data_IF_098086362988
#
_entry.id   IF_098086362988
#
_cell.length_a   1.000
_cell.length_b   1.000
_cell.length_c   1.000
_cell.angle_alpha   90.00
_cell.angle_beta   90.00
_cell.angle_gamma   90.00
#
_symmetry.space_group_name_H-M   'P 1'
#
loop_
_entity.id
_entity.type
_entity.pdbx_description
1 polymer ?
#
# COMPACT_ATOMS: atom_id res chain seq x y z
N UNK A 1 18.24 -53.33 -34.18
CA UNK A 1 17.66 -53.05 -33.29
C UNK A 1 17.77 -52.17 -32.55
N UNK A 2 17.62 -50.71 -32.67
CA UNK A 2 17.91 -49.33 -31.26
C UNK A 2 16.64 -48.92 -31.12
N UNK A 3 17.29 -49.43 -29.38
CA UNK A 3 16.16 -48.83 -28.23
C UNK A 3 16.21 -46.99 -28.16
N UNK A 4 14.76 -46.30 -28.82
CA UNK A 4 14.94 -44.95 -28.47
C UNK A 4 14.73 -44.84 -26.90
N UNK A 5 15.52 -43.86 -25.95
CA UNK A 5 15.54 -43.72 -24.37
C UNK A 5 14.54 -42.56 -24.43
N UNK A 6 13.29 -42.91 -24.20
CA UNK A 6 12.32 -41.49 -24.13
C UNK A 6 12.70 -40.49 -22.71
N UNK A 7 13.66 -39.52 -22.74
CA UNK A 7 13.39 -38.30 -21.46
C UNK A 7 12.28 -37.82 -21.48
N UNK A 8 11.73 -38.08 -20.51
CA UNK A 8 10.69 -37.64 -19.98
C UNK A 8 10.88 -35.93 -19.33
N UNK A 9 10.43 -35.00 -19.70
CA UNK A 9 10.57 -33.90 -19.29
C UNK A 9 9.72 -33.40 -18.04
N UNK A 10 9.79 -33.25 -16.62
CA UNK A 10 9.47 -33.04 -15.57
C UNK A 10 8.96 -31.50 -15.77
N UNK A 11 8.31 -31.25 -16.39
CA UNK A 11 7.48 -30.14 -15.60
C UNK A 11 7.10 -29.45 -14.48
N UNK A 12 7.87 -29.09 -13.78
CA UNK A 12 7.36 -28.25 -11.92
C UNK A 12 6.45 -27.27 -12.44
N UNK A 13 4.95 -27.35 -11.66
CA UNK A 13 4.01 -26.58 -11.67
C UNK A 13 4.24 -25.17 -11.37
N UNK A 14 4.42 -24.38 -12.32
CA UNK A 14 4.43 -23.23 -12.07
C UNK A 14 3.25 -22.33 -10.86
N UNK A 15 4.21 -21.53 -9.80
CA UNK A 15 3.10 -21.68 -8.64
C UNK A 15 2.37 -20.54 -9.61
N UNK A 16 1.16 -20.58 -9.22
CA UNK A 16 0.05 -19.52 -9.27
C UNK A 16 0.05 -18.41 -8.83
N UNK A 17 0.15 -17.40 -9.54
CA UNK A 17 0.70 -15.54 -8.82
C UNK A 17 -0.91 -15.29 -8.12
N UNK A 18 -0.66 -14.81 -7.68
CA UNK A 18 -1.91 -14.29 -6.80
C UNK A 18 -2.40 -12.77 -6.57
N UNK A 19 -2.70 -12.83 -7.36
CA UNK A 19 -3.18 -10.79 -7.93
C UNK A 19 -4.14 -10.39 -7.07
N UNK A 20 -3.76 -9.17 -5.64
CA UNK A 20 -4.50 -8.71 -4.79
C UNK A 20 -4.96 -7.58 -4.94
N UNK A 21 -6.03 -6.79 -4.10
CA UNK A 21 -6.14 -5.51 -3.71
C UNK A 21 -4.93 -4.81 -2.34
N UNK A 22 -4.70 -5.91 -2.28
CA UNK A 22 -4.26 -5.64 -0.86
C UNK A 22 -3.42 -6.84 -0.02
N UNK A 23 -2.22 -6.25 1.25
CA UNK A 23 -1.68 -7.30 1.80
C UNK A 23 -1.98 -7.39 3.29
N UNK A 24 -1.65 -8.94 3.96
CA UNK A 24 -1.75 -8.84 5.46
C UNK A 24 -0.84 -9.29 5.80
N UNK A 25 -0.10 -9.04 7.29
CA UNK A 25 0.78 -9.92 7.78
C UNK A 25 0.24 -11.09 8.68
N UNK A 26 -1.31 -10.58 8.74
CA UNK A 26 -1.75 -11.23 10.01
C UNK A 26 -3.53 -11.17 8.93
N UNK A 27 -3.94 -12.33 9.13
CA UNK A 27 -4.96 -13.36 9.10
C UNK A 27 -5.41 -13.03 7.08
N UNK A 28 -6.91 -12.06 7.29
CA UNK A 28 -7.06 -12.04 6.40
C UNK A 28 -8.29 -10.43 6.26
N UNK A 29 -7.62 -10.07 5.12
CA UNK A 29 -8.13 -8.35 4.80
C UNK A 29 -9.38 -8.23 4.77
N UNK A 30 -9.45 -6.82 5.77
CA UNK A 30 -11.24 -6.73 6.61
C UNK A 30 -11.79 -6.38 5.51
N UNK A 31 -11.36 -5.57 3.92
CA UNK A 31 -12.18 -4.83 3.15
C UNK A 31 -11.90 -5.46 1.77
N UNK A 32 -12.96 -6.07 1.54
CA UNK A 32 -13.00 -6.27 0.02
C UNK A 32 -12.76 -5.63 -1.12
N UNK A 33 -12.28 -6.41 -2.20
CA UNK A 33 -11.67 -6.09 -3.31
C UNK A 33 -12.32 -4.55 -4.14
N UNK A 34 -14.18 -4.39 -3.50
CA UNK A 34 -14.56 -3.38 -4.50
C UNK A 34 -14.99 -2.45 -3.15
N UNK A 35 -14.71 -2.51 -2.33
CA UNK A 35 -14.74 -1.25 -1.09
C UNK A 35 -14.38 0.34 -1.59
N UNK A 36 -15.42 0.64 -1.23
CA UNK A 36 -15.44 2.55 -2.07
C UNK A 36 -14.92 3.36 -0.86
N UNK A 37 -15.16 3.33 0.39
CA UNK A 37 -14.43 3.79 1.55
C UNK A 37 -14.30 2.83 2.70
N UNK A 38 -13.18 3.44 4.12
CA UNK A 38 -13.28 3.08 5.01
C UNK A 38 -14.25 2.97 5.60
N UNK A 39 -14.74 2.19 6.32
CA UNK A 39 -15.66 2.53 7.53
C UNK A 39 -15.89 3.37 8.44
N UNK A 40 -14.58 3.76 8.73
CA UNK A 40 -14.37 5.42 9.75
C UNK A 40 -14.54 6.28 8.86
N UNK A 41 -14.67 6.57 7.82
CA UNK A 41 -14.81 7.72 6.93
C UNK A 41 -16.07 8.00 6.67
N UNK A 42 -16.35 9.86 6.59
CA UNK A 42 -17.58 9.84 6.53
C UNK A 42 -17.38 10.03 4.28
N UNK A 43 -18.43 9.45 4.07
CA UNK A 43 -18.64 9.71 2.49
C UNK A 43 -18.78 10.84 2.25
N UNK A 44 -20.00 11.40 2.59
CA UNK A 44 -20.29 13.14 2.52
C UNK A 44 -19.93 13.84 3.46
N UNK A 45 -18.48 13.90 3.90
CA UNK A 45 -17.57 14.92 3.91
C UNK A 45 -17.81 16.26 3.09
N UNK A 46 -18.38 17.82 3.80
CA UNK A 46 -18.25 18.42 2.81
C UNK A 46 -17.08 18.84 2.79
N UNK A 47 -16.74 18.90 0.96
CA UNK A 47 -15.66 19.78 0.34
C UNK A 47 -15.29 21.54 0.51
N UNK A 48 -13.59 21.69 1.39
CA UNK A 48 -13.95 22.86 1.17
C UNK A 48 -13.32 23.50 2.00
N UNK A 49 -12.95 24.75 2.48
CA UNK A 49 -13.03 25.34 3.73
C UNK A 49 -10.98 25.62 4.04
N UNK A 50 -10.61 25.83 5.49
CA UNK A 50 -9.41 25.77 5.82
C UNK A 50 -9.44 25.67 7.14
N UNK A 51 -8.34 24.30 6.63
CA UNK A 51 -7.87 23.88 8.56
C UNK A 51 -6.67 24.47 9.05
N UNK A 52 -6.26 25.62 9.80
CA UNK A 52 -5.08 26.10 10.09
C UNK A 52 -4.47 25.40 11.45
N UNK A 53 -3.81 24.56 10.94
CA UNK A 53 -2.84 23.52 12.13
C UNK A 53 -1.56 24.17 12.65
N UNK A 54 -0.88 24.32 13.55
CA UNK A 54 0.23 24.58 14.85
C UNK A 54 1.37 23.25 14.73
N UNK A 55 2.69 23.51 15.01
CA UNK A 55 3.34 22.59 14.99
C UNK A 55 4.34 23.16 15.76
N UNK A 56 4.89 22.06 16.94
CA UNK A 56 6.19 22.70 17.80
C UNK A 56 7.31 22.64 17.26
N UNK A 57 8.14 23.83 17.11
CA UNK A 57 9.52 24.16 16.60
C UNK A 57 9.29 24.53 15.20
N UNK A 58 10.75 24.59 14.59
CA UNK A 58 10.91 25.26 13.31
C UNK A 58 11.26 23.97 12.40
N UNK A 59 11.20 24.36 11.20
CA UNK A 59 12.11 23.44 9.96
C UNK A 59 13.06 24.51 9.14
N UNK A 60 13.72 23.43 8.98
CA UNK A 60 15.16 24.33 7.75
C UNK A 60 15.29 23.53 6.18
N UNK A 61 14.12 22.87 6.04
CA UNK A 61 14.26 21.58 4.79
C UNK A 61 13.05 21.38 4.17
N UNK A 62 12.51 21.38 3.62
CA UNK A 62 11.37 21.11 2.67
C UNK A 62 11.77 18.86 1.82
N UNK A 63 12.95 18.65 1.81
CA UNK A 63 12.84 17.23 1.63
C UNK A 63 12.87 16.18 2.96
N UNK A 64 12.20 15.19 2.95
CA UNK A 64 11.63 14.13 4.29
C UNK A 64 12.67 13.08 4.13
N UNK A 65 13.57 12.94 2.78
CA UNK A 65 14.21 11.65 3.10
C UNK A 65 15.73 11.94 3.11
N UNK A 66 16.15 12.73 3.12
CA UNK A 66 17.28 13.53 3.76
C UNK A 66 17.81 12.83 5.71
N UNK A 67 19.15 12.92 5.90
CA UNK A 67 19.52 12.61 7.37
C UNK A 67 19.75 13.88 8.37
N UNK A 68 20.12 14.76 7.32
CA UNK A 68 20.15 16.06 7.87
C UNK A 68 19.07 17.03 7.59
N UNK A 69 18.70 17.92 8.72
CA UNK A 69 17.59 19.03 8.86
C UNK A 69 16.71 19.15 9.26
N UNK A 70 15.85 19.44 9.80
CA UNK A 70 14.60 19.67 10.39
C UNK A 70 13.38 19.96 9.29
N UNK A 71 12.70 18.74 8.35
CA UNK A 71 11.71 18.79 7.43
C UNK A 71 10.47 19.43 8.28
N UNK A 72 9.78 20.23 7.68
CA UNK A 72 8.16 21.16 7.68
C UNK A 72 7.18 20.01 8.20
N UNK A 73 6.38 20.29 8.62
CA UNK A 73 5.17 19.60 9.01
C UNK A 73 4.37 19.63 8.23
N UNK A 74 3.57 18.59 8.06
CA UNK A 74 2.68 18.27 6.51
C UNK A 74 3.19 17.43 5.36
N UNK A 75 4.68 17.52 5.58
CA UNK A 75 5.17 17.09 3.84
C UNK A 75 5.20 15.72 3.40
N UNK A 76 4.02 14.88 4.49
CA UNK A 76 3.34 13.83 4.48
C UNK A 76 2.10 14.14 3.36
N UNK A 77 1.39 15.55 3.35
CA UNK A 77 0.76 15.41 2.17
C UNK A 77 1.24 15.26 1.04
N UNK A 78 2.22 15.59 1.14
CA UNK A 78 2.92 15.91 -1.14
C UNK A 78 3.28 15.06 -1.96
N UNK A 79 3.38 13.72 -0.40
CA UNK A 79 4.32 12.61 -1.06
C UNK A 79 2.84 11.19 -1.03
N UNK A 80 3.26 10.02 -2.02
CA UNK A 80 2.30 9.10 -1.77
C UNK A 80 3.23 7.82 -2.06
N UNK A 81 2.54 6.98 -1.04
CA UNK A 81 3.06 5.73 -1.31
C UNK A 81 1.96 4.60 -2.36
N UNK A 82 2.88 3.19 -2.41
CA UNK A 82 2.34 2.42 -3.18
C UNK A 82 1.37 1.39 -2.76
N UNK A 83 1.33 1.89 -1.52
CA UNK A 83 0.31 1.09 -0.93
C UNK A 83 -0.34 1.97 0.26
N UNK A 84 -1.50 1.74 1.33
CA UNK A 84 -1.70 2.78 2.49
C UNK A 84 -1.97 1.52 3.27
N UNK A 85 -1.81 1.84 4.83
CA UNK A 85 -2.68 1.30 5.62
C UNK A 85 -3.56 1.76 6.46
N UNK A 86 -4.91 1.03 6.39
CA UNK A 86 -5.67 1.54 7.37
C UNK A 86 -5.68 1.79 8.77
N UNK A 87 -6.22 2.39 9.58
CA UNK A 87 -5.92 2.92 11.23
C UNK A 87 -6.74 1.86 11.91
N UNK A 88 -7.56 1.52 11.01
CA UNK A 88 -8.43 0.00 11.79
C UNK A 88 -7.90 -0.97 12.07
N UNK A 89 -6.65 -1.90 11.07
CA UNK A 89 -6.41 -2.83 10.90
C UNK A 89 -4.58 -3.14 11.35
N UNK A 90 -4.12 -3.94 11.57
CA UNK A 90 -2.85 -4.51 12.14
C UNK A 90 -1.89 -3.98 11.51
N UNK A 91 -1.99 -5.11 10.24
CA UNK A 91 -1.02 -4.94 9.29
C UNK A 91 -1.25 -5.43 8.33
N UNK A 92 -2.34 -4.58 7.71
CA UNK A 92 -3.37 -4.69 6.28
C UNK A 92 -2.65 -4.00 5.26
N UNK A 93 -2.49 -3.35 4.25
CA UNK A 93 -2.01 -2.72 3.54
C UNK A 93 -3.27 -2.30 1.90
N UNK A 94 -3.40 -1.23 1.29
CA UNK A 94 -4.46 -1.46 0.33
C UNK A 94 -3.76 -0.39 -0.70
N UNK A 95 -4.29 -0.81 -1.82
CA UNK A 95 -3.60 -0.04 -2.98
C UNK A 95 -4.03 1.09 -2.64
N UNK A 96 -2.91 2.41 -2.95
CA UNK A 96 -2.72 3.36 -3.16
C UNK A 96 -2.21 4.14 -4.71
N UNK A 97 -1.10 3.90 -4.74
CA UNK A 97 -0.52 4.07 -6.41
C UNK A 97 -0.99 3.13 -7.31
N UNK A 98 -0.37 1.81 -6.18
CA UNK A 98 -0.53 0.06 -7.02
C UNK A 98 -1.82 -0.27 -6.82
N UNK A 99 -2.14 -0.72 -7.82
CA UNK A 99 -3.75 -1.30 -8.18
C UNK A 99 -3.84 -2.30 -7.38
N UNK A 100 -2.54 -3.07 -8.14
CA UNK A 100 -2.61 -4.55 -7.27
C UNK A 100 -1.13 -5.55 -6.67
N UNK A 101 -1.25 -6.39 -6.41
CA UNK A 101 0.44 -6.92 -5.67
C UNK A 101 0.40 -8.49 -6.03
N UNK A 102 1.03 -9.00 -6.38
CA UNK A 102 1.29 -10.18 -6.66
C UNK A 102 2.95 -10.82 -6.29
#
# INVERSE_FOLDING_TARGET
MAAAVIIALNASPQAAETVSHGLTLVGKLKYKADFKHLDYVNPDAPKGGRVKLYSIGSFDTLNPFTIKGDPAAGLGFTFETLLVSPEDELSAEYGLIAETVE
#
